data_IF_935609329890
#
_entry.id   IF_935609329890
#
_cell.length_a   1.000
_cell.length_b   1.000
_cell.length_c   1.000
_cell.angle_alpha   90.00
_cell.angle_beta   90.00
_cell.angle_gamma   90.00
#
_symmetry.space_group_name_H-M   'P 1'
#
loop_
_entity.id
_entity.type
_entity.pdbx_description
1 polymer ?
#
# COMPACT_ATOMS: atom_id res chain seq x y z
N UNK A 1 -11.87 6.94 -28.69
CA UNK A 1 -11.65 5.59 -28.01
C UNK A 1 -10.55 5.20 -27.82
N UNK A 2 -10.35 4.91 -26.83
CA UNK A 2 -8.94 4.48 -26.10
C UNK A 2 -8.68 2.81 -26.48
N UNK A 3 -7.73 2.68 -27.26
CA UNK A 3 -7.32 1.30 -27.45
C UNK A 3 -7.23 0.51 -26.23
N UNK A 4 -6.94 -1.10 -25.98
CA UNK A 4 -6.59 -1.45 -25.32
C UNK A 4 -5.22 -0.94 -24.41
N UNK A 5 -4.68 -0.89 -24.81
CA UNK A 5 -3.37 0.04 -24.00
C UNK A 5 -3.61 1.79 -23.41
N UNK A 6 -4.49 2.33 -24.14
CA UNK A 6 -5.05 3.25 -23.43
C UNK A 6 -6.14 3.21 -21.91
N UNK A 7 -6.62 2.49 -22.20
CA UNK A 7 -7.60 1.65 -21.13
C UNK A 7 -6.36 1.37 -19.58
N UNK A 8 -5.48 0.52 -19.92
CA UNK A 8 -5.01 0.12 -18.88
C UNK A 8 -4.15 1.24 -18.19
N UNK A 9 -2.95 2.03 -19.48
CA UNK A 9 -2.58 3.46 -19.29
C UNK A 9 -3.45 4.54 -18.16
N UNK A 10 -4.81 5.02 -18.54
CA UNK A 10 -5.83 5.40 -17.60
C UNK A 10 -6.00 4.50 -16.48
N UNK A 11 -6.17 3.61 -15.92
CA UNK A 11 -6.32 2.91 -15.35
C UNK A 11 -5.17 2.85 -14.30
N UNK A 12 -4.06 2.98 -14.56
CA UNK A 12 -2.90 3.16 -13.99
C UNK A 12 -3.01 4.52 -13.34
N UNK A 13 -3.11 5.26 -13.90
CA UNK A 13 -2.98 6.85 -13.44
C UNK A 13 -4.17 6.88 -12.19
N UNK A 14 -5.06 6.51 -12.83
CA UNK A 14 -6.58 6.33 -11.90
C UNK A 14 -5.87 5.74 -10.53
N UNK A 15 -5.83 4.65 -10.70
CA UNK A 15 -4.89 3.66 -9.38
C UNK A 15 -3.80 4.46 -8.85
N UNK A 16 -3.12 5.12 -9.32
CA UNK A 16 -1.87 6.14 -8.38
C UNK A 16 -2.92 7.03 -7.92
N UNK A 17 -3.58 7.99 -8.46
CA UNK A 17 -4.27 8.99 -7.68
C UNK A 17 -5.29 8.95 -7.19
N UNK A 18 -5.99 7.73 -6.96
CA UNK A 18 -7.01 7.43 -6.04
C UNK A 18 -6.02 6.75 -4.62
N UNK A 19 -5.43 5.68 -4.95
CA UNK A 19 -4.79 5.27 -4.08
C UNK A 19 -4.17 6.14 -3.05
N UNK A 20 -3.67 7.52 -3.75
CA UNK A 20 -2.34 8.50 -3.12
C UNK A 20 -3.54 8.74 -2.10
N UNK A 21 -4.98 9.40 -2.63
CA UNK A 21 -6.44 10.13 -2.18
C UNK A 21 -6.62 9.39 -0.83
N UNK A 22 -7.18 8.06 -1.05
CA UNK A 22 -7.15 7.49 -0.36
C UNK A 22 -6.33 7.52 1.17
N UNK A 23 -4.56 7.11 0.68
CA UNK A 23 -3.92 6.70 1.38
C UNK A 23 -3.54 8.13 2.50
N UNK A 24 -3.35 9.01 1.70
CA UNK A 24 -3.22 10.53 2.89
C UNK A 24 -4.62 10.46 3.42
N UNK A 25 -5.55 10.37 3.11
CA UNK A 25 -7.05 10.31 4.08
C UNK A 25 -6.91 9.24 5.33
N UNK A 26 -6.52 8.47 4.53
CA UNK A 26 -5.92 7.27 6.36
C UNK A 26 -4.88 7.68 6.99
N UNK A 27 -4.08 8.34 6.31
CA UNK A 27 -3.13 9.62 7.31
C UNK A 27 -3.63 10.31 8.37
N UNK A 28 -4.41 11.20 7.87
CA UNK A 28 -5.25 11.86 8.41
C UNK A 28 -5.95 11.71 9.51
N UNK A 29 -6.84 10.77 9.05
CA UNK A 29 -7.82 9.94 10.19
C UNK A 29 -6.63 9.18 11.54
N UNK A 30 -5.43 8.66 10.91
CA UNK A 30 -4.55 8.35 12.27
C UNK A 30 -3.94 9.07 13.44
N UNK A 31 -3.42 10.59 12.04
CA UNK A 31 -3.79 11.62 13.33
C UNK A 31 -4.48 12.03 14.51
N UNK A 32 -5.89 11.82 13.72
CA UNK A 32 -6.89 12.33 15.18
C UNK A 32 -6.74 11.06 16.75
N UNK A 33 -5.60 10.00 16.33
CA UNK A 33 -5.59 9.20 17.40
C UNK A 33 -5.10 9.44 18.57
N UNK A 34 -4.98 9.36 19.54
CA UNK A 34 -4.09 10.28 20.48
C UNK A 34 -3.22 9.68 20.63
N UNK A 35 -1.82 10.27 20.59
CA UNK A 35 -0.17 9.82 20.90
C UNK A 35 -0.24 9.77 22.41
N UNK A 36 0.03 8.67 23.27
CA UNK A 36 0.96 9.19 24.54
C UNK A 36 2.39 8.56 24.37
N UNK A 37 2.85 9.65 24.46
CA UNK A 37 4.22 9.73 24.24
C UNK A 37 5.57 11.24 24.12
N UNK A 38 6.48 11.16 23.46
CA UNK A 38 7.28 12.48 23.46
C UNK A 38 6.22 13.03 22.07
N UNK A 39 5.92 14.26 21.45
CA UNK A 39 5.42 14.85 20.88
C UNK A 39 6.39 14.30 19.33
N UNK A 40 7.38 14.52 19.17
CA UNK A 40 8.79 14.14 18.19
C UNK A 40 8.41 12.76 17.57
N UNK A 41 8.27 11.39 18.50
CA UNK A 41 8.05 10.09 18.28
C UNK A 41 6.94 10.16 17.55
N UNK A 42 5.42 11.03 17.98
CA UNK A 42 4.47 11.11 17.32
C UNK A 42 4.60 11.64 16.17
N UNK A 43 5.26 12.75 15.77
CA UNK A 43 5.62 13.50 14.46
C UNK A 43 6.23 12.45 13.35
N UNK A 44 7.20 12.06 13.69
CA UNK A 44 8.10 11.31 12.83
C UNK A 44 7.26 9.94 12.40
N UNK A 45 6.20 9.39 13.10
CA UNK A 45 5.79 8.02 12.96
C UNK A 45 4.84 9.00 11.94
N UNK A 46 4.01 9.91 11.87
CA UNK A 46 3.11 10.72 11.45
C UNK A 46 3.72 10.64 9.65
N UNK A 47 4.95 11.18 9.75
CA UNK A 47 5.86 11.66 8.48
C UNK A 47 6.26 10.68 7.46
N UNK A 48 6.69 9.21 8.40
CA UNK A 48 6.84 7.87 7.67
C UNK A 48 5.52 7.18 6.74
N UNK A 49 4.25 7.14 7.64
CA UNK A 49 2.99 7.19 6.84
C UNK A 49 2.15 7.44 5.55
N UNK A 50 2.67 9.16 6.09
CA UNK A 50 2.63 10.23 4.19
C UNK A 50 3.85 9.95 3.37
N UNK A 51 5.28 9.33 3.98
CA UNK A 51 6.25 8.90 3.15
C UNK A 51 5.34 7.98 2.29
N UNK A 52 5.06 6.94 3.25
CA UNK A 52 4.88 5.69 2.46
C UNK A 52 3.84 5.44 1.49
N UNK A 53 3.02 6.34 1.88
CA UNK A 53 1.71 6.98 0.60
C UNK A 53 2.02 7.18 -0.38
N UNK A 54 3.21 8.47 -0.88
CA UNK A 54 3.51 8.66 -1.84
C UNK A 54 4.97 7.87 -2.61
N UNK A 55 5.51 7.12 -1.45
CA UNK A 55 6.46 6.11 -2.64
C UNK A 55 5.64 5.18 -3.41
N UNK A 56 4.55 4.30 -2.26
CA UNK A 56 3.77 3.56 -2.84
C UNK A 56 2.71 4.17 -3.70
N UNK A 57 2.13 5.06 -4.16
CA UNK A 57 1.20 5.75 -4.81
C UNK A 57 2.15 5.69 -6.26
N UNK A 58 3.75 5.41 -5.96
CA UNK A 58 3.86 6.12 -7.31
C UNK A 58 4.46 4.64 -8.07
N UNK A 59 4.94 4.03 -6.75
CA UNK A 59 5.92 2.22 -7.59
C UNK A 59 4.99 1.26 -7.58
N UNK A 60 3.41 1.74 -7.27
CA UNK A 60 2.77 0.79 -7.38
C UNK A 60 2.20 0.99 -9.00
N UNK A 61 1.48 1.57 -9.08
CA UNK A 61 1.46 1.83 -10.54
C UNK A 61 2.92 1.53 -11.59
N UNK A 62 4.16 1.70 -11.31
CA UNK A 62 4.50 1.23 -12.25
C UNK A 62 5.18 -0.37 -12.17
N UNK A 63 5.11 -0.66 -10.72
CA UNK A 63 5.17 -2.43 -10.24
C UNK A 63 3.80 -3.39 -11.42
N UNK A 64 2.52 -2.74 -10.98
CA UNK A 64 1.52 -3.50 -11.73
C UNK A 64 1.73 -2.73 -13.30
N UNK A 65 2.08 -2.05 -13.49
CA UNK A 65 2.64 -1.75 -15.46
C UNK A 65 3.55 -2.99 -15.55
N UNK A 66 4.77 -2.65 -15.46
CA UNK A 66 5.49 -4.11 -15.65
C UNK A 66 4.88 -5.41 -15.40
N UNK A 67 4.00 -5.56 -14.52
CA UNK A 67 3.71 -6.73 -14.63
C UNK A 67 2.39 -6.82 -15.27
N UNK A 68 1.74 -6.45 -15.96
CA UNK A 68 0.62 -6.24 -16.53
C UNK A 68 1.13 -6.14 -18.17
N UNK A 69 2.66 -5.38 -18.65
CA UNK A 69 3.09 -5.89 -19.54
C UNK A 69 3.43 -7.09 -20.38
N UNK A 70 3.83 -7.82 -19.29
CA UNK A 70 4.57 -9.28 -19.18
C UNK A 70 3.27 -10.21 -19.31
N UNK A 71 2.16 -10.03 -18.13
CA UNK A 71 1.30 -11.20 -18.13
C UNK A 71 -0.14 -10.46 -18.16
N UNK A 72 -1.19 -10.28 -18.54
CA UNK A 72 -1.86 -9.27 -18.67
C UNK A 72 -3.35 -10.04 -17.98
N UNK A 73 -3.11 -10.66 -16.65
CA UNK A 73 -4.07 -11.76 -15.83
C UNK A 73 -4.39 -11.07 -14.37
N UNK A 74 -5.69 -11.80 -13.97
CA UNK A 74 -5.71 -11.20 -12.46
C UNK A 74 -5.05 -11.97 -11.44
N UNK A 75 -4.15 -13.09 -11.52
CA UNK A 75 -3.44 -14.14 -11.10
C UNK A 75 -1.79 -12.98 -10.81
N UNK A 76 -1.28 -12.31 -12.04
CA UNK A 76 0.03 -12.11 -11.96
C UNK A 76 -0.25 -10.54 -11.16
N UNK A 77 -1.84 -9.58 -11.16
CA UNK A 77 -2.20 -8.72 -10.66
C UNK A 77 -1.85 -9.04 -9.24
N UNK A 78 -1.90 -10.00 -8.82
CA UNK A 78 -2.58 -10.56 -7.33
C UNK A 78 -0.94 -10.28 -6.56
N UNK A 79 -0.15 -11.08 -7.54
CA UNK A 79 1.34 -11.38 -7.30
C UNK A 79 1.98 -10.16 -6.90
N UNK A 80 1.56 -9.12 -7.78
CA UNK A 80 2.22 -7.64 -7.91
C UNK A 80 1.98 -7.09 -6.58
N UNK A 81 0.36 -7.27 -6.25
CA UNK A 81 0.15 -6.32 -4.92
C UNK A 81 0.57 -7.19 -3.87
N UNK A 82 0.73 -8.78 -3.99
CA UNK A 82 1.62 -9.33 -2.26
C UNK A 82 3.20 -8.58 -2.66
N UNK A 83 3.90 -9.02 -3.63
CA UNK A 83 4.70 -8.39 -3.65
C UNK A 83 5.08 -7.46 -2.85
N UNK A 84 4.40 -5.77 -3.46
CA UNK A 84 4.19 -4.84 -3.34
C UNK A 84 4.23 -4.24 -1.28
N UNK A 85 3.40 -5.42 -0.81
CA UNK A 85 3.16 -5.51 0.36
C UNK A 85 4.49 -6.43 1.61
N UNK A 86 5.06 -7.07 0.78
CA UNK A 86 6.79 -7.06 1.14
C UNK A 86 7.24 -6.35 2.62
N UNK A 87 7.70 -5.24 1.71
CA UNK A 87 8.64 -4.55 2.30
C UNK A 87 7.63 -3.63 3.80
N UNK A 88 6.56 -2.86 3.68
CA UNK A 88 5.82 -2.62 4.48
C UNK A 88 5.86 -3.81 5.75
N UNK A 89 5.56 -4.92 5.51
CA UNK A 89 5.66 -6.23 6.14
C UNK A 89 6.50 -6.01 6.98
N UNK A 90 7.75 -6.61 6.55
CA UNK A 90 9.16 -6.94 6.75
C UNK A 90 9.65 -5.28 7.82
N UNK A 91 9.65 -4.10 6.99
CA UNK A 91 9.44 -3.13 8.41
C UNK A 91 9.01 -3.46 9.61
N UNK A 92 7.65 -3.51 9.24
CA UNK A 92 6.80 -3.53 10.66
C UNK A 92 7.45 -5.03 11.54
N UNK A 93 7.95 -5.69 10.93
CA UNK A 93 8.26 -6.76 11.95
C UNK A 93 9.71 -6.53 12.44
N UNK A 94 10.39 -5.47 11.77
CA UNK A 94 11.80 -5.12 12.36
C UNK A 94 11.60 -4.40 13.43
N UNK A 95 10.68 -3.16 13.14
CA UNK A 95 10.30 -2.37 14.19
C UNK A 95 9.83 -3.13 15.30
N UNK A 96 8.96 -3.82 15.18
CA UNK A 96 8.12 -4.61 16.15
C UNK A 96 9.07 -5.47 17.07
N UNK A 97 10.41 -6.05 16.42
CA UNK A 97 11.67 -6.67 17.43
C UNK A 97 12.26 -5.49 17.95
N UNK A 98 12.41 -4.37 17.63
CA UNK A 98 13.45 -3.79 18.50
C UNK A 98 12.52 -3.19 19.22
N UNK A 99 11.67 -3.16 19.38
CA UNK A 99 10.75 -1.84 20.29
C UNK A 99 10.67 -3.27 21.39
N UNK A 100 9.70 -4.48 21.25
CA UNK A 100 9.99 -5.60 22.05
C UNK A 100 11.17 -5.75 23.11
N UNK A 101 12.54 -5.57 22.35
CA UNK A 101 13.92 -5.91 22.75
C UNK A 101 14.14 -4.98 23.68
N UNK A 102 14.02 -3.72 23.35
CA UNK A 102 14.76 -2.29 24.27
C UNK A 102 14.36 -1.81 25.04
N UNK A 103 12.21 -1.69 24.48
CA UNK A 103 11.71 -0.95 25.48
C UNK A 103 10.44 -1.74 26.21
N UNK A 104 10.47 -3.21 25.98
CA UNK A 104 9.33 -3.91 26.69
C UNK A 104 8.16 -3.81 25.51
N UNK A 105 7.48 -4.82 25.49
CA UNK A 105 6.02 -5.08 25.18
C UNK A 105 5.24 -4.08 25.90
N UNK A 106 4.24 -3.43 24.96
CA UNK A 106 3.46 -2.38 25.09
C UNK A 106 2.55 -2.24 24.21
N UNK A 107 1.16 -2.73 24.27
CA UNK A 107 0.05 -2.57 23.53
C UNK A 107 -0.02 -2.11 22.58
N UNK A 108 -0.12 -0.64 23.21
CA UNK A 108 -0.87 0.28 22.81
C UNK A 108 -0.07 1.11 21.88
N UNK A 109 1.35 1.21 22.03
CA UNK A 109 2.35 1.68 21.27
C UNK A 109 2.38 0.77 19.76
N UNK A 110 2.51 -0.73 20.58
CA UNK A 110 2.67 -2.01 19.28
C UNK A 110 1.60 -1.57 17.91
N UNK A 111 0.27 -1.51 18.86
CA UNK A 111 -0.50 -1.33 17.81
C UNK A 111 -1.15 0.20 16.98
N UNK A 112 -0.44 1.39 17.31
CA UNK A 112 -0.06 2.22 16.66
C UNK A 112 0.89 2.23 15.46
N UNK A 113 2.37 1.47 15.84
CA UNK A 113 3.45 0.93 15.10
C UNK A 113 2.77 0.60 14.01
N UNK A 114 2.04 -0.65 14.25
CA UNK A 114 1.26 -0.85 13.45
C UNK A 114 0.21 -0.43 12.00
N UNK A 115 -0.63 0.39 13.15
CA UNK A 115 -1.47 1.29 11.99
C UNK A 115 -0.75 2.37 11.11
N UNK A 116 0.44 2.98 11.58
CA UNK A 116 0.86 3.80 11.22
C UNK A 116 1.45 3.24 10.02
N UNK A 117 2.93 1.56 9.58
CA UNK A 117 3.55 1.53 9.38
C UNK A 117 3.18 0.53 8.08
N UNK A 118 2.19 0.02 8.81
CA UNK A 118 1.39 -1.08 7.43
C UNK A 118 0.33 -0.68 6.75
N UNK A 119 -0.89 0.35 7.53
CA UNK A 119 -2.39 0.33 7.11
C UNK A 119 -2.21 1.50 6.15
N UNK A 120 -1.25 2.48 5.85
CA UNK A 120 -1.69 3.31 4.66
C UNK A 120 -0.99 2.90 3.48
N UNK A 121 0.39 1.93 3.41
CA UNK A 121 0.81 1.31 2.35
C UNK A 121 -0.13 0.09 1.95
N UNK A 122 -0.74 -0.75 2.56
CA UNK A 122 -1.97 -1.27 2.27
C UNK A 122 -3.13 -0.93 1.90
N UNK A 123 -3.46 -0.01 2.44
CA UNK A 123 -4.69 0.48 1.88
C UNK A 123 -4.33 0.98 0.45
N UNK A 124 -3.09 1.74 0.28
CA UNK A 124 -2.73 2.08 -1.21
C UNK A 124 -2.87 1.54 -1.99
N UNK A 125 -2.27 -0.25 -1.88
CA UNK A 125 -2.03 -1.28 -2.60
C UNK A 125 -3.07 -1.44 -3.22
N UNK A 126 -4.22 -1.76 -1.68
CA UNK A 126 -5.21 -2.32 -2.06
C UNK A 126 -6.20 -1.50 -3.42
N UNK A 127 -6.38 -0.51 -2.80
CA UNK A 127 -7.00 0.44 -4.23
C UNK A 127 -7.12 0.13 -5.51
N UNK A 128 -4.85 0.36 -5.25
CA UNK A 128 -4.52 0.30 -6.81
C UNK A 128 -5.22 -1.17 -7.72
N UNK A 129 -4.87 -2.23 -6.88
CA UNK A 129 -5.31 -3.81 -7.11
C UNK A 129 -6.72 -3.71 -7.19
N UNK A 130 -7.85 -2.99 -6.60
CA UNK A 130 -9.25 -2.86 -6.98
C UNK A 130 -9.82 -2.14 -8.36
N UNK A 131 -9.13 -1.13 -8.05
CA UNK A 131 -9.02 -0.58 -9.75
C UNK A 131 -8.59 -0.96 -10.92
N UNK A 132 -7.10 -1.72 -10.88
CA UNK A 132 -7.04 -2.44 -11.78
C UNK A 132 -7.49 -3.61 -12.01
N UNK A 133 -8.36 -4.73 -11.27
CA UNK A 133 -9.13 -5.94 -11.45
C UNK A 133 -10.20 -5.29 -12.35
N UNK A 134 -10.89 -3.87 -12.61
CA UNK A 134 -11.79 -3.54 -12.87
C UNK A 134 -11.61 -3.39 -14.40
N UNK A 135 -10.41 -3.06 -14.36
CA UNK A 135 -9.63 -2.80 -16.10
C UNK A 135 -8.79 -4.28 -16.91
N UNK A 136 -8.65 -5.08 -16.26
CA UNK A 136 -7.80 -6.05 -16.24
C UNK A 136 -9.15 -7.62 -16.48
N UNK A 137 -8.81 -8.03 -17.38
CA UNK A 137 -9.62 -8.94 -17.94
C UNK A 137 -9.52 -10.49 -17.17
N UNK A 138 -10.82 -11.55 -16.72
CA UNK A 138 -10.46 -12.29 -16.52
C UNK A 138 -9.28 -13.49 -16.71
N UNK A 139 -8.48 -14.29 -16.10
CA UNK A 139 -7.74 -15.28 -16.84
C UNK A 139 -8.39 -16.07 -17.70
N UNK A 140 -8.34 -16.10 -19.23
CA UNK A 140 -9.07 -17.10 -19.83
C UNK A 140 -9.14 -18.44 -19.17
N UNK A 141 -10.62 -18.78 -18.71
CA UNK A 141 -10.50 -20.62 -18.28
C UNK A 141 -10.20 -21.61 -19.37
N UNK A 142 -9.29 -22.14 -19.10
CA UNK A 142 -8.73 -23.25 -20.00
C UNK A 142 -9.59 -24.19 -19.83
N UNK A 143 -11.06 -24.61 -20.96
CA UNK A 143 -11.42 -25.40 -21.27
C UNK A 143 -10.65 -26.61 -21.23
N UNK A 144 -11.24 -27.58 -20.58
CA UNK A 144 -10.81 -28.96 -20.35
C UNK A 144 -10.91 -29.50 -21.70
#
# INVERSE_FOLDING_TARGET
MAGPDGRLLLGLLGAGALSFLAGLGLVQLIERVPCHGETLVCNINQAIGAYAVVIWAILGPLIFGLTLSIARNRKALLGAAMVLLVPPVAFLLITQIEHTLYLGFEPQRQFRTFLVTLAPPALTVLVQYLILRLVVPPAPELSP
#
